data_IF_730927351346
#
_entry.id   IF_730927351346
#
_cell.length_a   1.000
_cell.length_b   1.000
_cell.length_c   1.000
_cell.angle_alpha   90.00
_cell.angle_beta   90.00
_cell.angle_gamma   90.00
#
_symmetry.space_group_name_H-M   'P 1'
#
loop_
_entity.id
_entity.type
_entity.pdbx_description
1 polymer ?
#
# COMPACT_ATOMS: atom_id res chain seq x y z
N UNK A 1 -24.06 14.67 8.62
CA UNK A 1 -23.56 15.06 9.15
C UNK A 1 -22.11 13.52 9.22
N UNK A 2 -21.35 14.56 8.16
CA UNK A 2 -20.35 13.51 7.86
C UNK A 2 -19.53 13.11 9.32
N UNK A 3 -19.42 11.98 10.08
CA UNK A 3 -18.80 11.45 11.38
C UNK A 3 -17.63 11.60 11.05
N UNK A 4 -17.12 12.38 11.47
CA UNK A 4 -15.42 11.87 10.97
C UNK A 4 -14.48 11.58 11.96
N UNK A 5 -14.16 10.39 11.16
CA UNK A 5 -13.70 9.25 11.94
C UNK A 5 -12.47 9.80 12.85
N UNK A 6 -11.74 10.54 12.92
CA UNK A 6 -10.70 11.57 13.01
C UNK A 6 -11.37 11.60 14.45
N UNK A 7 -12.29 11.97 14.83
CA UNK A 7 -12.95 12.35 16.07
C UNK A 7 -13.31 11.09 17.32
N UNK A 8 -13.73 10.18 16.48
CA UNK A 8 -13.39 8.93 16.93
C UNK A 8 -13.00 8.31 17.99
N UNK A 9 -13.34 7.71 19.19
CA UNK A 9 -12.63 7.62 19.97
C UNK A 9 -12.39 5.92 19.67
N UNK A 10 -11.65 4.84 20.64
CA UNK A 10 -11.27 3.61 19.79
C UNK A 10 -12.40 2.90 19.94
N UNK A 11 -13.50 2.88 21.29
CA UNK A 11 -14.78 2.44 21.10
C UNK A 11 -15.52 2.23 19.83
N UNK A 12 -15.50 3.87 19.42
CA UNK A 12 -16.93 4.44 18.76
C UNK A 12 -16.10 3.70 16.76
N UNK A 13 -14.52 3.60 16.77
CA UNK A 13 -14.33 2.72 15.73
C UNK A 13 -14.58 1.13 15.84
N UNK A 14 -14.28 0.68 16.93
CA UNK A 14 -14.76 -0.96 17.21
C UNK A 14 -16.15 -1.09 16.69
N UNK A 15 -16.95 -0.24 17.10
CA UNK A 15 -18.36 -0.20 16.68
C UNK A 15 -18.64 0.31 15.96
N UNK A 16 -18.28 0.68 14.68
CA UNK A 16 -17.81 1.12 13.40
C UNK A 16 -17.72 0.15 12.12
N UNK A 17 -16.41 -0.51 12.80
CA UNK A 17 -16.40 -1.52 12.13
C UNK A 17 -16.92 -2.86 12.66
N UNK A 18 -17.54 -2.88 13.60
CA UNK A 18 -18.53 -4.59 14.02
C UNK A 18 -19.55 -4.31 13.29
N UNK A 19 -20.25 -3.02 13.16
CA UNK A 19 -21.92 -2.95 12.34
C UNK A 19 -21.68 -2.68 10.81
N UNK A 20 -20.21 -2.04 10.23
CA UNK A 20 -20.10 -2.10 9.33
C UNK A 20 -20.91 -3.67 8.06
N UNK A 21 -21.10 -3.51 7.33
CA UNK A 21 -22.14 -4.15 6.43
C UNK A 21 -20.79 -5.14 5.93
N UNK A 22 -20.83 -6.11 6.00
CA UNK A 22 -19.63 -7.30 5.26
C UNK A 22 -20.08 -7.26 3.68
N UNK A 23 -19.08 -7.14 3.08
CA UNK A 23 -19.11 -7.67 1.53
C UNK A 23 -18.23 -8.46 1.35
N UNK A 24 -18.63 -9.14 0.03
CA UNK A 24 -17.18 -10.00 -0.87
C UNK A 24 -18.11 -9.91 -2.51
N UNK A 25 -17.29 -8.46 -2.81
CA UNK A 25 -17.53 -8.10 -4.42
C UNK A 25 -16.84 -8.92 -4.94
N UNK A 26 -17.83 -9.29 -6.20
CA UNK A 26 -16.74 -10.43 -7.04
C UNK A 26 -17.47 -9.37 -8.74
N UNK A 27 -16.13 -9.47 -9.64
CA UNK A 27 -16.68 -9.09 -10.83
C UNK A 27 -16.44 -10.79 -11.88
N UNK A 28 -17.65 -10.62 -12.61
CA UNK A 28 -18.00 -11.69 -13.44
C UNK A 28 -17.78 -11.44 -14.73
N UNK A 29 -16.75 -12.58 -15.83
CA UNK A 29 -17.06 -12.35 -16.81
C UNK A 29 -17.92 -13.62 -17.11
N UNK A 30 -18.81 -13.48 -18.41
CA UNK A 30 -19.98 -14.67 -18.33
C UNK A 30 -20.32 -14.70 -20.02
N UNK A 31 -19.91 -15.67 -20.09
CA UNK A 31 -20.70 -15.85 -21.77
C UNK A 31 -21.86 -16.97 -21.86
N UNK A 32 -22.67 -16.85 -22.62
CA UNK A 32 -24.28 -17.01 -22.52
C UNK A 32 -25.35 -16.54 -23.68
N UNK A 33 -26.70 -16.93 -23.58
CA UNK A 33 -27.80 -15.66 -23.98
C UNK A 33 -28.20 -15.60 -23.08
N UNK A 34 -28.13 -13.97 -23.21
CA UNK A 34 -29.19 -13.04 -21.65
C UNK A 34 -30.04 -12.05 -22.70
N UNK A 35 -30.31 -12.49 -23.98
CA UNK A 35 -31.28 -11.21 -24.82
C UNK A 35 -32.60 -11.44 -24.53
N UNK A 36 -32.78 -11.79 -23.47
CA UNK A 36 -34.01 -11.91 -22.63
C UNK A 36 -34.29 -11.54 -20.96
N UNK A 37 -33.27 -11.86 -20.32
CA UNK A 37 -32.58 -11.37 -19.24
C UNK A 37 -33.20 -10.04 -18.70
N UNK A 38 -33.90 -10.06 -17.86
CA UNK A 38 -33.55 -8.55 -16.79
C UNK A 38 -32.64 -8.99 -15.48
N UNK A 39 -31.65 -7.58 -15.51
CA UNK A 39 -30.79 -8.34 -14.51
C UNK A 39 -31.34 -7.52 -12.96
N UNK A 40 -30.74 -7.79 -11.73
CA UNK A 40 -31.20 -7.17 -10.56
C UNK A 40 -30.14 -6.18 -10.55
N UNK A 41 -31.19 -4.74 -10.14
CA UNK A 41 -30.52 -3.75 -9.85
C UNK A 41 -29.35 -3.35 -9.17
N UNK A 42 -28.76 -4.53 -8.60
CA UNK A 42 -27.60 -4.82 -7.43
C UNK A 42 -26.22 -4.75 -8.51
N UNK A 43 -26.74 -5.57 -9.94
CA UNK A 43 -25.79 -5.55 -10.89
C UNK A 43 -25.35 -4.58 -11.64
N UNK A 44 -24.11 -4.23 -11.68
CA UNK A 44 -23.50 -3.28 -12.58
C UNK A 44 -23.13 -3.95 -13.76
N UNK A 45 -23.59 -4.04 -14.78
CA UNK A 45 -23.43 -5.04 -16.62
C UNK A 45 -23.12 -4.13 -17.28
N UNK A 46 -21.42 -4.62 -18.02
CA UNK A 46 -21.45 -4.13 -19.26
C UNK A 46 -21.05 -5.54 -20.14
N UNK A 47 -21.09 -4.73 -21.51
CA UNK A 47 -20.85 -6.07 -22.64
C UNK A 47 -22.68 -6.14 -23.62
N UNK A 48 -22.57 -7.10 -24.26
CA UNK A 48 -23.53 -7.64 -24.91
C UNK A 48 -24.29 -8.72 -24.67
N UNK A 49 -25.58 -9.11 -24.96
CA UNK A 49 -26.46 -10.32 -24.55
C UNK A 49 -25.76 -11.41 -25.01
N UNK A 50 -24.61 -12.08 -25.42
CA UNK A 50 -23.68 -12.75 -24.95
C UNK A 50 -22.67 -12.78 -24.70
N UNK A 51 -22.07 -11.91 -24.22
CA UNK A 51 -20.89 -11.52 -23.64
C UNK A 51 -21.01 -10.48 -22.54
N UNK A 52 -20.76 -11.11 -21.16
CA UNK A 52 -20.76 -9.82 -19.80
C UNK A 52 -19.54 -9.67 -19.21
N UNK A 53 -19.64 -8.50 -18.52
CA UNK A 53 -18.75 -7.95 -17.23
C UNK A 53 -19.77 -7.70 -16.78
N UNK A 54 -19.91 -8.34 -14.89
CA UNK A 54 -20.80 -8.28 -14.32
C UNK A 54 -19.99 -7.94 -12.65
N UNK A 55 -20.53 -6.25 -12.22
CA UNK A 55 -20.11 -6.45 -10.88
C UNK A 55 -21.44 -6.33 -9.51
N UNK A 56 -20.99 -7.14 -8.85
CA UNK A 56 -21.88 -7.62 -7.72
C UNK A 56 -21.72 -7.93 -6.69
N UNK A 57 -22.74 -8.27 -5.66
CA UNK A 57 -22.11 -8.75 -4.20
C UNK A 57 -22.17 -10.56 -4.76
N UNK A 58 -21.14 -11.37 -4.17
CA UNK A 58 -21.13 -12.75 -3.96
C UNK A 58 -22.29 -13.68 -3.98
N UNK A 59 -22.75 -13.34 -3.55
CA UNK A 59 -24.35 -13.98 -2.65
C UNK A 59 -25.44 -13.88 -4.07
N UNK A 60 -25.52 -12.25 -4.76
CA UNK A 60 -26.33 -12.17 -5.59
C UNK A 60 -26.10 -13.01 -6.62
N UNK A 61 -24.74 -13.00 -7.02
CA UNK A 61 -24.36 -13.76 -8.23
C UNK A 61 -24.67 -15.03 -7.76
N UNK A 62 -24.53 -15.78 -6.67
CA UNK A 62 -24.67 -16.95 -6.44
C UNK A 62 -26.38 -17.96 -6.88
N UNK A 63 -27.08 -16.62 -6.25
CA UNK A 63 -28.60 -16.53 -6.12
C UNK A 63 -29.43 -16.75 -7.73
N UNK A 64 -28.62 -15.63 -8.74
CA UNK A 64 -29.31 -15.03 -9.86
C UNK A 64 -28.48 -17.28 -10.87
N UNK A 65 -27.23 -16.91 -10.52
CA UNK A 65 -26.84 -18.39 -11.30
C UNK A 65 -27.84 -19.36 -11.04
N UNK A 66 -28.37 -19.82 -9.84
CA UNK A 66 -29.25 -20.61 -9.64
C UNK A 66 -30.01 -21.06 -10.42
N UNK A 67 -30.97 -19.88 -10.25
CA UNK A 67 -32.03 -19.82 -11.11
C UNK A 67 -31.74 -19.60 -12.65
N UNK A 68 -30.91 -19.34 -12.76
CA UNK A 68 -30.40 -18.80 -14.08
C UNK A 68 -29.31 -19.89 -15.53
N UNK A 69 -29.08 -20.79 -14.47
CA UNK A 69 -27.52 -22.07 -14.91
C UNK A 69 -27.98 -22.72 -16.51
N UNK A 70 -29.45 -22.22 -17.29
CA UNK A 70 -28.97 -22.59 -18.60
C UNK A 70 -28.91 -21.48 -19.61
N UNK A 71 -28.82 -20.12 -18.88
CA UNK A 71 -28.55 -19.20 -20.06
C UNK A 71 -26.44 -19.12 -19.87
N UNK A 72 -26.09 -19.82 -19.01
CA UNK A 72 -24.63 -19.84 -18.90
C UNK A 72 -23.94 -20.38 -19.83
N UNK A 73 -22.92 -19.97 -20.43
CA UNK A 73 -22.15 -21.21 -21.79
C UNK A 73 -21.08 -21.39 -20.34
N UNK A 74 -20.14 -20.29 -20.20
CA UNK A 74 -18.99 -19.83 -19.61
C UNK A 74 -18.87 -18.85 -18.36
N UNK A 75 -18.24 -18.76 -17.07
CA UNK A 75 -18.23 -18.44 -16.56
C UNK A 75 -16.89 -18.12 -15.90
N UNK A 76 -16.83 -16.80 -15.33
CA UNK A 76 -15.44 -16.80 -14.28
C UNK A 76 -15.27 -15.48 -13.58
N UNK A 77 -15.12 -15.88 -11.86
CA UNK A 77 -15.30 -15.41 -11.24
C UNK A 77 -14.29 -14.73 -10.54
N UNK A 78 -13.66 -13.71 -10.60
CA UNK A 78 -13.02 -12.69 -9.72
C UNK A 78 -12.81 -12.08 -8.39
N UNK A 79 -12.63 -12.26 -7.91
CA UNK A 79 -12.27 -11.51 -5.86
C UNK A 79 -11.49 -11.40 -5.28
N UNK A 80 -11.29 -10.58 -5.23
CA UNK A 80 -10.12 -9.73 -4.04
C UNK A 80 -9.75 -9.91 -2.58
N UNK A 81 -11.27 -10.03 -1.58
CA UNK A 81 -11.67 -9.94 -0.55
C UNK A 81 -13.19 -11.15 -0.44
N UNK A 82 -12.92 -10.96 0.86
CA UNK A 82 -14.33 -11.51 1.27
C UNK A 82 -14.67 -11.21 2.86
N UNK A 83 -15.97 -11.18 3.02
CA UNK A 83 -16.62 -10.86 4.26
C UNK A 83 -15.87 -9.23 4.60
N UNK A 84 -15.60 -8.32 3.94
CA UNK A 84 -14.65 -7.38 4.18
C UNK A 84 -15.46 -6.22 5.15
N UNK A 85 -15.22 -5.37 6.05
CA UNK A 85 -16.15 -4.52 6.80
C UNK A 85 -15.91 -3.20 5.78
N UNK A 86 -14.55 -2.65 5.32
CA UNK A 86 -14.15 -1.80 5.33
C UNK A 86 -13.20 -1.65 4.29
N UNK A 87 -13.97 -1.00 3.05
CA UNK A 87 -13.34 -0.99 1.82
C UNK A 87 -12.01 -0.50 1.60
N UNK A 88 -11.54 -0.44 0.75
CA UNK A 88 -10.30 0.17 0.31
C UNK A 88 -10.44 1.85 0.22
N UNK A 89 -9.69 2.63 -0.07
CA UNK A 89 -9.88 4.17 -0.58
C UNK A 89 -10.07 4.39 -1.60
N UNK A 90 -11.06 4.90 -2.24
CA UNK A 90 -10.63 5.49 -3.57
C UNK A 90 -9.90 6.23 -3.70
N UNK A 91 -8.65 6.50 -4.79
CA UNK A 91 -7.79 6.75 -5.30
C UNK A 91 -7.86 7.77 -6.34
N UNK A 92 -9.09 7.91 -6.80
CA UNK A 92 -9.08 8.59 -8.18
C UNK A 92 -9.23 10.53 -7.88
N UNK A 93 -9.29 10.44 -6.34
CA UNK A 93 -9.41 12.63 -6.24
C UNK A 93 -8.55 12.81 -5.27
N UNK A 94 -7.11 11.59 -4.86
CA UNK A 94 -6.20 11.78 -3.96
C UNK A 94 -4.96 11.90 -4.84
N UNK A 95 -4.66 13.26 -4.27
CA UNK A 95 -3.36 14.31 -5.05
C UNK A 95 -1.92 13.87 -4.49
N UNK A 96 -1.72 12.44 -4.46
CA UNK A 96 -0.68 12.16 -3.90
C UNK A 96 -0.13 11.13 -4.63
N UNK A 97 1.99 10.84 -4.86
CA UNK A 97 2.01 9.50 -5.55
C UNK A 97 1.56 8.21 -4.72
N UNK A 98 0.83 7.16 -5.40
CA UNK A 98 0.88 5.96 -4.50
C UNK A 98 1.02 4.89 -5.28
N UNK A 99 1.66 4.00 -5.20
CA UNK A 99 2.60 2.59 -5.40
C UNK A 99 1.40 1.27 -5.28
N UNK A 100 1.67 0.78 -7.21
CA UNK A 100 1.02 -0.16 -6.60
C UNK A 100 1.36 -1.14 -5.01
N UNK A 101 0.37 -2.01 -5.16
CA UNK A 101 0.47 -2.69 -4.13
C UNK A 101 0.34 -2.08 -2.62
N UNK A 102 0.01 -0.94 -2.41
CA UNK A 102 -0.31 -0.44 -1.26
C UNK A 102 -1.65 -1.16 -0.87
N UNK A 103 -2.07 -1.63 0.79
CA UNK A 103 -3.58 -1.37 0.86
C UNK A 103 -3.75 0.06 1.72
N UNK A 104 -4.85 1.18 1.36
CA UNK A 104 -5.36 2.10 2.19
C UNK A 104 -6.72 1.94 2.48
N UNK A 105 -7.14 2.27 3.57
CA UNK A 105 -8.69 1.99 3.98
C UNK A 105 -9.11 3.25 3.70
N UNK A 106 -10.79 3.35 3.18
CA UNK A 106 -11.32 4.41 3.15
C UNK A 106 -11.24 5.02 4.07
N UNK A 107 -11.63 5.23 5.53
CA UNK A 107 -11.36 6.72 6.15
C UNK A 107 -9.94 6.68 6.62
N UNK A 108 -9.51 6.72 5.89
CA UNK A 108 -7.57 7.18 5.80
C UNK A 108 -7.55 8.25 5.05
N UNK A 109 -6.90 9.47 5.34
CA UNK A 109 -6.55 11.08 4.77
C UNK A 109 -5.35 10.37 4.56
N UNK A 110 -4.96 10.79 3.23
CA UNK A 110 -3.68 11.13 2.69
C UNK A 110 -4.09 12.38 2.06
N UNK A 111 -2.65 13.17 2.73
CA UNK A 111 -2.42 15.14 1.68
C UNK A 111 -2.11 14.97 1.01
N UNK A 112 -1.90 16.06 0.32
CA UNK A 112 -1.18 16.32 -0.69
C UNK A 112 0.58 16.50 -0.98
N UNK A 113 0.91 15.63 -2.15
CA UNK A 113 2.06 15.40 -2.49
C UNK A 113 2.37 14.40 -0.90
N UNK A 114 2.18 13.90 -0.74
CA UNK A 114 2.53 12.68 0.38
C UNK A 114 2.83 11.44 -0.68
N UNK A 115 3.82 10.40 -0.68
CA UNK A 115 4.12 9.28 -1.24
C UNK A 115 3.86 8.02 0.09
N UNK A 116 2.99 6.94 -1.21
CA UNK A 116 3.07 5.90 -0.47
C UNK A 116 3.15 5.00 -1.38
N UNK A 117 5.04 3.87 -1.01
CA UNK A 117 5.23 3.31 -1.71
C UNK A 117 4.40 1.66 -1.56
N UNK A 118 5.17 0.85 -2.23
CA UNK A 118 4.63 -0.69 -2.33
C UNK A 118 4.75 -0.95 -1.31
N UNK A 119 3.62 -1.99 -0.98
CA UNK A 119 3.34 -3.15 0.44
C UNK A 119 3.16 -2.61 1.52
N UNK A 120 2.99 -0.74 1.61
CA UNK A 120 2.36 0.22 2.53
C UNK A 120 0.98 -0.68 3.36
N UNK A 121 0.65 -0.63 4.46
CA UNK A 121 -0.57 -0.49 4.97
C UNK A 121 -1.29 0.60 5.74
N UNK A 122 -2.24 1.27 5.42
CA UNK A 122 -2.89 2.61 6.15
C UNK A 122 -4.06 1.82 6.40
N UNK A 123 -4.09 2.21 7.91
CA UNK A 123 -5.30 1.89 8.61
C UNK A 123 -6.43 2.55 8.62
N UNK A 124 -7.86 2.55 8.90
CA UNK A 124 -8.98 3.07 9.14
C UNK A 124 -8.14 4.35 10.39
N UNK A 125 -9.35 5.39 9.55
CA UNK A 125 -8.70 6.76 10.68
C UNK A 125 -6.98 6.96 10.44
N UNK A 126 -6.07 6.77 9.70
CA UNK A 126 -5.11 7.09 9.92
C UNK A 126 -4.44 8.10 9.34
N UNK A 127 -3.57 9.34 9.58
CA UNK A 127 -3.56 10.73 8.51
C UNK A 127 -1.78 10.58 8.08
N UNK A 128 -1.95 10.77 6.67
CA UNK A 128 -0.63 11.01 5.78
C UNK A 128 -0.38 12.63 5.77
N UNK A 129 0.21 13.19 6.64
CA UNK A 129 0.50 14.29 6.27
C UNK A 129 1.16 15.10 4.98
N UNK A 130 0.89 16.59 4.63
CA UNK A 130 1.52 17.29 3.35
C UNK A 130 3.32 16.31 2.91
N UNK A 131 3.11 15.85 1.75
CA UNK A 131 4.93 15.44 1.56
C UNK A 131 5.80 14.71 2.32
N UNK A 132 4.62 13.94 3.27
CA UNK A 132 4.87 12.95 3.74
C UNK A 132 5.30 11.23 3.36
N UNK A 133 6.18 10.76 3.22
CA UNK A 133 6.68 9.28 2.41
C UNK A 133 6.77 8.28 3.78
N UNK A 134 5.54 7.51 3.12
CA UNK A 134 5.45 5.87 3.80
C UNK A 134 6.11 5.11 2.90
N UNK A 135 7.10 4.47 3.66
CA UNK A 135 8.31 3.96 2.38
C UNK A 135 7.43 2.70 2.69
N UNK A 136 8.51 1.20 1.90
CA UNK A 136 7.68 -0.09 1.58
C UNK A 136 7.65 -1.08 2.46
N UNK A 137 6.69 -1.20 2.46
CA UNK A 137 5.96 -2.48 3.73
C UNK A 137 5.29 -1.94 5.00
N UNK A 138 5.84 -0.56 5.52
CA UNK A 138 5.61 0.48 6.21
C UNK A 138 3.74 0.27 6.92
N UNK A 139 4.01 0.00 8.13
CA UNK A 139 2.39 0.32 8.42
C UNK A 139 1.73 0.82 9.54
N UNK A 140 0.78 1.56 8.91
CA UNK A 140 0.00 2.88 10.20
C UNK A 140 -0.71 1.94 10.56
N UNK A 141 -1.07 1.99 12.13
CA UNK A 141 -2.31 1.25 12.34
C UNK A 141 -3.86 2.44 12.67
N UNK A 142 -4.29 1.60 13.27
CA UNK A 142 -5.87 2.85 13.43
C UNK A 142 -5.13 4.11 14.23
N UNK A 143 -5.84 4.82 13.33
CA UNK A 143 -5.56 6.48 13.74
C UNK A 143 -4.24 6.85 13.80
N UNK A 144 -2.55 6.34 14.07
CA UNK A 144 -1.93 6.71 13.57
C UNK A 144 -1.85 7.83 12.62
N UNK A 145 -1.22 9.24 13.69
CA UNK A 145 -1.23 10.63 12.41
C UNK A 145 0.38 10.47 12.22
N UNK A 146 1.02 11.18 10.88
CA UNK A 146 1.73 11.88 10.56
C UNK A 146 1.87 13.10 10.50
N UNK A 147 2.80 14.27 10.40
CA UNK A 147 2.66 15.54 10.60
C UNK A 147 3.10 15.70 9.03
N UNK A 148 3.59 16.85 8.24
CA UNK A 148 4.24 17.44 7.46
C UNK A 148 5.57 16.92 7.04
N UNK A 149 5.76 16.31 5.85
CA UNK A 149 7.36 16.47 5.20
C UNK A 149 8.16 15.01 6.44
N UNK A 150 7.35 14.28 6.93
CA UNK A 150 8.11 13.28 7.64
C UNK A 150 8.36 12.12 6.74
N UNK A 151 9.05 11.13 7.35
CA UNK A 151 9.78 9.80 6.88
C UNK A 151 9.30 8.60 6.89
N UNK A 152 8.47 7.74 6.86
CA UNK A 152 8.45 6.91 7.74
C UNK A 152 8.71 5.25 6.90
N UNK A 153 10.43 4.86 7.66
CA UNK A 153 11.13 4.25 7.03
C UNK A 153 10.38 2.92 6.60
N UNK A 154 11.16 2.25 5.55
CA UNK A 154 10.38 0.48 5.30
C UNK A 154 10.12 -0.03 6.53
N UNK A 155 9.11 -0.91 5.71
CA UNK A 155 8.78 -1.91 7.26
C UNK A 155 8.54 -1.22 8.08
N UNK A 156 8.39 -0.38 8.82
CA UNK A 156 8.51 0.67 10.04
C UNK A 156 6.88 0.54 10.48
N UNK A 157 6.27 0.04 11.92
CA UNK A 157 5.35 0.50 12.31
C UNK A 157 5.10 1.32 13.25
N UNK A 158 3.77 2.04 12.75
CA UNK A 158 3.49 2.84 13.99
C UNK A 158 1.98 2.46 14.83
N UNK A 159 1.86 1.65 15.66
CA UNK A 159 0.80 1.40 16.56
C UNK A 159 0.07 2.15 16.05
N UNK A 160 -1.14 0.68 15.89
CA UNK A 160 -2.70 1.39 16.00
C UNK A 160 -3.64 1.21 17.67
N UNK A 161 -4.39 2.04 17.46
CA UNK A 161 -5.20 2.35 19.22
C UNK A 161 -6.57 1.15 19.36
N UNK A 162 -6.68 0.29 18.25
CA UNK A 162 -7.72 -0.73 18.48
C UNK A 162 -7.89 -1.70 19.60
N UNK A 163 -6.78 -2.19 19.74
CA UNK A 163 -6.44 -3.55 20.77
C UNK A 163 -4.95 -2.95 21.63
N UNK A 164 -5.10 -2.25 22.57
CA UNK A 164 -6.04 -2.23 23.61
C UNK A 164 -6.64 -1.10 23.28
N UNK A 165 -8.30 -0.70 23.08
CA UNK A 165 -9.39 0.13 22.65
C UNK A 165 -9.14 2.00 23.76
N UNK A 166 -8.34 1.23 24.51
CA UNK A 166 -8.12 2.81 25.53
C UNK A 166 -6.98 3.65 25.01
N UNK A 167 -6.20 3.25 24.20
CA UNK A 167 -5.38 3.99 23.84
C UNK A 167 -5.01 5.33 22.82
N UNK A 168 -4.07 6.24 23.03
CA UNK A 168 -4.37 7.35 22.07
C UNK A 168 -3.23 6.56 21.10
N UNK A 169 -3.68 7.68 19.79
CA UNK A 169 -2.74 7.61 18.47
C UNK A 169 -1.61 7.66 18.68
N UNK A 170 -0.95 7.06 17.65
CA UNK A 170 0.84 7.39 17.52
C UNK A 170 0.36 8.85 16.66
N UNK A 171 1.87 9.65 17.26
CA UNK A 171 1.42 10.75 16.34
C UNK A 171 3.39 11.07 16.49
N UNK A 172 3.58 11.00 14.98
CA UNK A 172 4.76 11.72 14.71
C UNK A 172 5.01 12.92 14.21
N UNK A 173 5.51 14.23 14.66
CA UNK A 173 5.27 14.94 14.13
C UNK A 173 5.56 16.00 12.76
N UNK A 174 6.19 17.12 12.23
CA UNK A 174 6.38 17.50 11.28
C UNK A 174 7.98 17.38 11.20
N UNK A 175 8.74 16.90 10.10
CA UNK A 175 9.81 16.70 9.78
C UNK A 175 10.72 15.65 10.37
N UNK A 176 10.25 14.53 11.12
CA UNK A 176 10.63 13.73 11.81
C UNK A 176 10.77 12.37 11.20
N UNK A 177 11.61 11.64 11.56
CA UNK A 177 12.44 10.16 10.25
C UNK A 177 12.59 9.04 11.24
N UNK A 178 11.91 8.27 10.58
CA UNK A 178 11.26 6.87 11.53
C UNK A 178 12.02 6.02 10.65
N UNK A 179 13.21 5.42 11.13
CA UNK A 179 14.00 4.29 10.85
C UNK A 179 13.32 2.95 10.02
N UNK A 180 13.65 2.62 8.84
CA UNK A 180 13.49 1.16 8.89
C UNK A 180 13.31 0.53 9.98
N UNK A 181 12.38 -0.59 9.85
CA UNK A 181 11.60 -1.62 10.71
C UNK A 181 11.39 -1.20 12.19
N UNK A 182 11.79 0.24 12.72
CA UNK A 182 11.10 0.82 13.68
C UNK A 182 9.79 0.45 14.02
N UNK A 183 9.63 0.21 15.02
CA UNK A 183 8.22 0.48 16.12
C UNK A 183 8.19 1.19 17.04
N UNK A 184 7.36 2.28 16.72
CA UNK A 184 6.52 2.97 17.43
C UNK A 184 4.74 2.45 18.40
N UNK A 185 5.32 2.66 19.96
CA UNK A 185 3.61 2.02 20.24
C UNK A 185 2.57 2.78 20.48
N UNK A 186 1.83 2.32 20.69
CA UNK A 186 0.75 3.40 20.94
C UNK A 186 0.56 4.28 21.70
N UNK A 187 0.08 5.72 22.00
CA UNK A 187 0.18 6.83 22.50
C UNK A 187 1.15 7.21 22.04
N UNK A 188 2.05 7.09 21.23
CA UNK A 188 3.62 7.90 21.71
C UNK A 188 3.26 9.08 20.85
N UNK A 189 4.38 10.02 21.03
CA UNK A 189 4.95 11.00 20.64
C UNK A 189 5.81 11.55 19.72
N UNK A 190 6.14 11.09 18.97
CA UNK A 190 7.46 11.81 18.23
C UNK A 190 7.62 13.31 17.23
N UNK A 191 8.38 13.99 18.34
CA UNK A 191 8.39 15.84 18.41
C UNK A 191 9.13 15.46 16.96
N UNK A 192 9.26 16.83 16.53
CA UNK A 192 9.43 17.41 15.45
C UNK A 192 10.59 17.23 15.34
N UNK A 193 11.22 17.24 13.72
CA UNK A 193 12.58 16.77 13.56
C UNK A 193 13.59 15.40 14.04
N UNK A 194 12.34 14.53 14.85
CA UNK A 194 13.30 13.86 15.57
C UNK A 194 13.75 12.36 15.05
N UNK A 195 14.64 12.25 15.67
CA UNK A 195 15.08 10.75 14.00
C UNK A 195 14.87 9.38 15.49
N UNK A 196 14.06 8.66 14.48
CA UNK A 196 13.98 7.15 15.29
C UNK A 196 15.12 6.25 14.49
N UNK A 197 15.87 5.74 15.10
CA UNK A 197 16.95 4.93 14.73
C UNK A 197 16.18 3.57 13.69
N UNK A 198 16.66 3.05 12.94
CA UNK A 198 16.23 1.58 12.12
C UNK A 198 16.40 0.59 13.47
N UNK A 199 15.29 -0.49 13.33
CA UNK A 199 15.37 -1.53 14.15
C UNK A 199 14.89 -1.00 15.85
N UNK A 200 14.58 0.33 16.32
CA UNK A 200 14.29 0.90 17.45
C UNK A 200 12.50 0.47 18.13
N UNK A 201 12.32 0.23 19.12
CA UNK A 201 10.62 0.12 19.57
C UNK A 201 10.71 1.47 20.47
N UNK A 202 10.29 2.07 20.60
CA UNK A 202 10.11 3.75 21.12
C UNK A 202 8.85 3.00 21.89
N UNK A 203 8.72 3.21 23.49
CA UNK A 203 7.89 3.09 24.31
C UNK A 203 7.43 4.27 25.33
N UNK A 204 8.92 5.31 24.88
CA UNK A 204 8.21 6.65 25.19
C UNK A 204 8.08 7.77 23.92
N UNK A 205 7.75 8.88 24.98
CA UNK A 205 7.74 10.16 23.83
C UNK A 205 9.65 10.63 23.75
N UNK A 206 9.55 10.75 22.02
CA UNK A 206 10.93 11.35 21.66
C UNK A 206 10.72 13.11 21.61
N UNK A 207 11.50 13.52 22.18
CA UNK A 207 11.51 15.04 22.68
C UNK A 207 11.98 15.36 21.04
N UNK A 208 11.58 16.81 20.27
CA UNK A 208 12.07 17.17 19.28
C UNK A 208 13.26 17.20 19.23
N UNK A 209 14.11 17.23 17.86
CA UNK A 209 14.89 17.25 17.80
C UNK A 209 16.09 16.46 18.14
N UNK A 210 15.71 15.24 18.59
CA UNK A 210 16.69 14.60 19.50
C UNK A 210 16.64 13.06 18.65
N UNK A 211 17.75 12.24 18.47
CA UNK A 211 17.79 10.77 18.33
C UNK A 211 17.70 9.82 19.08
N UNK A 212 16.98 9.07 18.81
CA UNK A 212 16.75 7.76 19.81
C UNK A 212 16.93 6.67 19.24
N UNK A 213 17.82 5.21 19.85
CA UNK A 213 17.94 4.27 19.19
C UNK A 213 17.63 3.29 20.05
N UNK A 214 17.49 1.58 19.98
CA UNK A 214 17.87 0.65 20.85
C UNK A 214 16.21 -0.07 21.37
N UNK A 215 16.21 -1.02 21.95
CA UNK A 215 14.79 -1.22 22.63
C UNK A 215 14.88 -1.74 24.07
N UNK A 216 14.31 -1.48 24.69
CA UNK A 216 13.43 0.05 24.09
C UNK A 216 14.19 1.15 24.00
N UNK A 217 14.15 2.23 22.88
CA UNK A 217 14.88 3.56 22.43
C UNK A 217 15.01 4.09 23.65
N UNK A 218 16.02 4.98 23.21
CA UNK A 218 17.01 5.73 24.23
C UNK A 218 17.47 7.10 23.58
N UNK A 219 17.46 8.19 24.09
CA UNK A 219 17.83 9.74 23.42
C UNK A 219 19.30 9.13 23.51
N UNK A 220 20.18 9.38 22.28
CA UNK A 220 21.52 8.91 22.24
C UNK A 220 22.33 10.33 21.86
N UNK A 221 21.64 11.24 21.14
CA UNK A 221 22.43 12.45 21.03
C UNK A 221 21.21 13.78 20.16
N UNK A 222 21.78 14.81 20.04
CA UNK A 222 20.85 16.22 18.96
C UNK A 222 21.00 15.55 17.62
N UNK A 223 19.76 15.37 16.82
CA UNK A 223 19.83 15.86 15.50
C UNK A 223 20.81 16.83 15.02
N UNK A 224 21.31 17.96 15.80
CA UNK A 224 22.52 18.44 14.99
C UNK A 224 23.92 17.69 15.07
N UNK A 225 24.05 17.17 15.83
CA UNK A 225 25.19 16.10 15.75
C UNK A 225 25.45 15.04 15.06
N UNK A 226 24.09 14.46 13.75
CA UNK A 226 23.91 13.56 12.98
C UNK A 226 24.76 14.37 11.53
N UNK A 227 25.64 13.89 11.09
CA UNK A 227 26.01 14.25 9.34
C UNK A 227 24.81 14.66 8.54
N UNK A 228 24.70 15.62 7.74
CA UNK A 228 23.89 15.69 6.87
C UNK A 228 23.36 14.99 6.11
N UNK A 229 24.29 13.98 5.09
CA UNK A 229 23.87 13.47 4.51
C UNK A 229 23.39 12.25 4.65
N UNK A 230 22.97 11.97 6.47
CA UNK A 230 22.43 11.05 7.23
C UNK A 230 20.76 10.99 7.67
N UNK A 231 20.45 12.36 7.69
CA UNK A 231 19.27 12.97 7.74
C UNK A 231 18.16 13.84 6.45
N UNK A 232 19.18 14.06 5.64
CA UNK A 232 18.42 14.64 4.03
C UNK A 232 17.68 14.27 3.59
N UNK A 233 16.35 14.59 3.84
CA UNK A 233 14.83 13.82 3.02
C UNK A 233 15.25 14.33 1.60
N UNK A 234 15.07 13.36 0.66
CA UNK A 234 15.81 13.73 -0.75
C UNK A 234 13.86 14.10 -1.11
N UNK A 235 13.95 15.47 -1.49
CA UNK A 235 12.79 16.19 -2.01
C UNK A 235 12.28 16.08 -3.51
N UNK A 236 13.32 15.53 -4.33
CA UNK A 236 12.97 15.05 -5.74
C UNK A 236 12.31 13.76 -5.88
N UNK A 237 11.86 12.84 -4.66
CA UNK A 237 11.12 11.73 -4.66
C UNK A 237 9.65 12.22 -4.35
N UNK A 238 9.30 12.97 -3.55
CA UNK A 238 8.48 13.81 -3.61
C UNK A 238 7.69 14.49 -4.84
N UNK A 239 8.53 15.01 -5.21
CA UNK A 239 7.62 15.57 -6.97
C UNK A 239 6.51 14.86 -7.26
N UNK A 240 5.59 15.43 -7.59
CA UNK A 240 4.63 14.60 -8.45
C UNK A 240 4.62 14.82 -9.69
N UNK A 241 4.19 14.54 -10.76
CA UNK A 241 4.21 15.42 -12.16
C UNK A 241 2.79 16.50 -12.22
N UNK A 242 3.95 17.52 -12.10
CA UNK A 242 3.05 18.78 -12.49
C UNK A 242 1.85 18.53 -13.74
N UNK A 243 1.18 17.71 -14.34
CA UNK A 243 0.74 17.41 -15.40
C UNK A 243 -0.86 16.94 -14.93
N UNK A 244 -1.06 17.72 -14.05
CA UNK A 244 -2.82 17.29 -14.20
C UNK A 244 -3.55 17.51 -15.12
N UNK A 245 -4.00 16.34 -15.29
CA UNK A 245 -5.45 16.34 -16.15
C UNK A 245 -6.56 16.98 -15.72
N UNK A 246 -6.44 18.18 -16.59
CA UNK A 246 -7.88 19.15 -16.51
C UNK A 246 -8.53 18.51 -16.88
N UNK A 247 -9.94 18.53 -16.30
CA UNK A 247 -11.57 18.04 -16.92
C UNK A 247 -11.66 19.69 -17.40
N UNK A 248 -12.19 19.43 -19.07
CA UNK A 248 -12.63 20.51 -19.85
C UNK A 248 -13.70 19.82 -19.92
N UNK A 249 -15.11 20.17 -19.69
CA UNK A 249 -16.35 19.62 -19.84
C UNK A 249 -16.10 18.10 -19.89
N UNK A 250 -17.10 17.13 -20.22
CA UNK A 250 -16.74 16.16 -19.90
C UNK A 250 -15.70 15.11 -20.86
N UNK A 251 -14.49 15.89 -21.44
CA UNK A 251 -13.63 15.44 -21.81
C UNK A 251 -12.50 15.77 -21.35
N UNK A 252 -11.48 14.77 -20.71
CA UNK A 252 -10.15 14.60 -20.23
C UNK A 252 -9.52 15.58 -21.64
N UNK A 253 -8.55 16.44 -20.81
CA UNK A 253 -7.51 17.21 -21.64
C UNK A 253 -6.35 17.15 -21.22
N UNK A 254 -5.00 16.96 -21.80
CA UNK A 254 -3.55 16.92 -21.14
C UNK A 254 -3.18 18.20 -21.09
N UNK A 255 -3.21 18.78 -19.81
CA UNK A 255 -2.42 20.56 -20.15
C UNK A 255 -1.10 20.91 -21.07
N UNK A 256 -1.08 21.90 -21.31
CA UNK A 256 0.34 21.96 -21.92
C UNK A 256 1.49 21.43 -21.59
N UNK A 257 2.28 20.75 -21.85
CA UNK A 257 3.25 20.36 -21.67
C UNK A 257 4.30 18.56 -21.80
N UNK A 258 2.89 18.44 -22.23
CA UNK A 258 3.41 16.82 -23.08
C UNK A 258 4.41 16.95 -24.30
N UNK A 259 5.78 16.47 -23.40
CA UNK A 259 6.72 16.68 -24.76
C UNK A 259 6.47 14.86 -25.43
N UNK A 260 5.63 15.21 -25.98
CA UNK A 260 5.64 14.10 -27.50
C UNK A 260 6.04 14.74 -28.58
N UNK A 261 7.34 15.12 -28.30
CA UNK A 261 7.82 16.01 -29.29
C UNK A 261 9.39 14.86 -29.52
N UNK A 262 9.35 14.12 -30.47
CA UNK A 262 10.60 13.42 -30.76
C UNK A 262 11.77 14.17 -30.74
N UNK A 263 12.75 13.34 -30.16
CA UNK A 263 13.72 13.82 -29.26
C UNK A 263 14.61 12.79 -28.55
N UNK A 264 14.28 11.48 -28.43
CA UNK A 264 14.87 10.37 -27.69
C UNK A 264 16.36 10.81 -27.87
N UNK A 265 17.25 11.06 -27.43
CA UNK A 265 18.50 10.43 -27.99
C UNK A 265 18.66 9.23 -27.91
N UNK A 266 19.44 8.77 -29.07
CA UNK A 266 19.68 7.22 -29.65
C UNK A 266 20.53 6.95 -27.98
N UNK A 267 19.95 5.53 -27.36
CA UNK A 267 20.65 5.17 -26.59
C UNK A 267 21.90 4.33 -27.10
N UNK A 268 22.93 4.45 -26.32
CA UNK A 268 24.16 3.98 -26.94
C UNK A 268 23.68 2.84 -27.15
N UNK A 269 24.44 2.09 -28.16
CA UNK A 269 24.64 1.00 -28.37
C UNK A 269 24.84 -0.20 -27.02
N UNK A 270 24.53 -0.96 -26.75
CA UNK A 270 24.69 -2.09 -25.30
C UNK A 270 25.77 -2.59 -26.04
N UNK A 271 26.81 -2.48 -25.90
CA UNK A 271 28.11 -3.29 -26.49
C UNK A 271 27.91 -4.26 -24.95
N UNK A 272 27.29 -5.59 -25.20
CA UNK A 272 27.93 -7.01 -24.61
C UNK A 272 29.58 -7.08 -24.39
N UNK A 273 30.28 -6.82 -23.11
CA UNK A 273 31.26 -6.88 -22.83
C UNK A 273 31.34 -8.52 -22.50
N UNK A 274 32.27 -8.90 -22.92
CA UNK A 274 32.49 -10.58 -22.40
C UNK A 274 32.91 -10.81 -20.74
N UNK A 275 32.80 -11.37 -20.46
CA UNK A 275 33.34 -11.86 -18.73
C UNK A 275 34.29 -12.02 -18.56
N UNK A 276 35.01 -11.00 -18.21
CA UNK A 276 36.50 -10.74 -17.55
C UNK A 276 37.08 -9.66 -17.10
N UNK A 277 36.11 -9.06 -16.09
CA UNK A 277 37.44 -8.29 -14.79
C UNK A 277 36.77 -7.83 -13.75
N UNK A 278 36.76 -8.62 -12.58
CA UNK A 278 35.85 -7.99 -11.33
C UNK A 278 36.69 -7.00 -10.90
N UNK A 279 36.12 -5.58 -10.58
CA UNK A 279 36.43 -4.75 -9.74
C UNK A 279 36.50 -5.12 -8.34
N UNK A 280 37.71 -5.02 -7.47
CA UNK A 280 37.39 -5.39 -5.98
C UNK A 280 36.22 -4.17 -5.34
N UNK A 281 35.57 -4.29 -4.55
CA UNK A 281 35.30 -4.33 -3.68
C UNK A 281 34.97 -5.01 -2.29
N UNK A 282 34.95 -4.48 -1.58
CA UNK A 282 35.10 -4.98 0.06
C UNK A 282 33.83 -5.56 0.18
N UNK A 283 34.26 -6.96 0.74
CA UNK A 283 32.81 -7.88 0.71
C UNK A 283 32.26 -7.67 2.03
N UNK A 284 30.91 -7.47 1.90
CA UNK A 284 29.79 -7.60 3.44
C UNK A 284 29.54 -8.33 2.83
N UNK A 285 29.43 -9.70 3.72
CA UNK A 285 28.28 -11.02 3.23
C UNK A 285 27.38 -10.49 4.35
N UNK A 286 26.37 -10.95 3.39
CA UNK A 286 24.89 -11.12 4.43
C UNK A 286 24.43 -12.51 3.75
N UNK A 287 24.40 -13.23 4.56
CA UNK A 287 24.22 -15.09 4.32
C UNK A 287 22.30 -14.98 4.23
N UNK A 288 22.22 -14.90 2.65
CA UNK A 288 20.89 -15.47 2.95
C UNK A 288 20.56 -16.74 1.92
N UNK A 289 20.42 -17.24 2.74
CA UNK A 289 20.33 -19.15 2.04
C UNK A 289 18.78 -18.64 1.61
N UNK A 290 18.39 -19.11 0.32
CA UNK A 290 17.17 -18.51 -0.72
C UNK A 290 16.71 -20.40 -0.87
N UNK A 291 15.72 -20.91 -0.75
CA UNK A 291 15.54 -22.34 -1.76
C UNK A 291 15.30 -21.99 -3.11
N UNK A 292 15.83 -22.11 -4.07
CA UNK A 292 15.51 -21.56 -5.64
C UNK A 292 14.95 -22.93 -6.22
N UNK A 293 13.76 -22.94 -6.27
CA UNK A 293 13.45 -24.40 -7.25
C UNK A 293 13.50 -23.41 -8.54
N UNK A 294 14.70 -23.98 -9.49
CA UNK A 294 14.41 -23.92 -11.03
C UNK A 294 13.98 -25.18 -11.62
N UNK A 295 12.90 -24.89 -11.90
CA UNK A 295 12.67 -25.95 -13.25
C UNK A 295 13.25 -25.89 -14.60
N UNK A 296 14.29 -26.77 -14.56
CA UNK A 296 14.76 -26.85 -16.32
C UNK A 296 13.53 -28.27 -16.68
N UNK A 297 13.43 -28.14 -18.07
CA UNK A 297 12.83 -29.03 -18.44
C UNK A 297 13.90 -29.37 -19.57
N UNK A 298 14.61 -31.11 -19.47
CA UNK A 298 15.13 -31.67 -20.77
C UNK A 298 14.86 -33.22 -20.79
N UNK A 299 14.02 -34.02 -21.90
CA UNK A 299 13.48 -34.98 -21.92
C UNK A 299 13.99 -36.30 -21.20
N UNK A 300 13.50 -37.11 -20.55
CA UNK A 300 13.87 -38.49 -20.76
C UNK A 300 14.56 -39.84 -19.84
N UNK A 301 13.70 -40.64 -19.99
CA UNK A 301 14.07 -41.76 -19.58
C UNK A 301 14.04 -42.18 -17.79
N UNK A 302 13.17 -42.89 -17.63
CA UNK A 302 13.45 -44.17 -16.48
C UNK A 302 13.80 -44.35 -15.61
N UNK A 303 13.42 -44.73 -14.48
CA UNK A 303 13.75 -45.28 -13.44
C UNK A 303 13.24 -45.46 -12.01
N UNK A 304 13.04 -46.24 -11.38
CA UNK A 304 12.19 -46.31 -10.19
C UNK A 304 12.99 -46.67 -8.80
N UNK A 305 12.70 -45.90 -7.93
CA UNK A 305 13.13 -46.40 -6.71
C UNK A 305 12.61 -45.86 -5.18
N UNK A 306 11.95 -46.23 -4.64
CA UNK A 306 11.39 -46.37 -3.23
C UNK A 306 12.40 -46.45 -2.51
N UNK A 307 12.89 -45.38 -1.85
CA UNK A 307 13.44 -46.25 -0.29
C UNK A 307 12.49 -45.02 0.64
N UNK A 308 11.77 -45.52 2.14
CA UNK A 308 11.30 -44.98 3.19
C UNK A 308 12.38 -45.32 4.41
N UNK A 309 12.31 -43.80 5.17
CA UNK A 309 12.60 -43.79 6.60
C UNK A 309 13.88 -43.49 6.92
N UNK A 310 14.27 -42.73 7.27
CA UNK A 310 13.85 -42.56 9.15
C UNK A 310 13.79 -40.82 9.69
#
# INVERSE_FOLDING_TARGET
>A
MTDNIQEKNAQEIIEYISQAKKSTPVKVYVNGDFSKTTFPDSFKVFGTDQSLVIFTELKDWQAFIADHRDLVDQSEVELDRRNSAIPLKDLTQVNARIEPGSFIREEAEIHDGAVVMMGAVINIGAVVGPGTMIDMGACLGGRAITGKNAHIGAGAVLAGVIEPPSADPVVVEDDAFIGANAVVLEGIRIGQGAIVAAGSVVTKDVPAHKVVAGTPAKVIKSVQDVDDNKKEIAQALRQLDDQQWKMKGDRLEYGPGSICGRNTPEAPPVSWREPGRTPNYPSYYFLFRGVGHSVCQTSGYRGLGLYERR
#
